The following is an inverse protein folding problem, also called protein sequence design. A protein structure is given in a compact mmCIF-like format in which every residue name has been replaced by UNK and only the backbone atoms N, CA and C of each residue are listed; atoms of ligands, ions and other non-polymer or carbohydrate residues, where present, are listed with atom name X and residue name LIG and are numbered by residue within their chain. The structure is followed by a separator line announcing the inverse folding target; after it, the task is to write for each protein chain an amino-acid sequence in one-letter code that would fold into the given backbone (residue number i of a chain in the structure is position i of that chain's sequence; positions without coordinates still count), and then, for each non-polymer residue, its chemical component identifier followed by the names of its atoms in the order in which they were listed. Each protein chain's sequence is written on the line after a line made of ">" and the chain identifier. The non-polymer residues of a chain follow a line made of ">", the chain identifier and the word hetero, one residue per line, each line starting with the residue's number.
data_IF_074407751247
#
_entry.id   IF_074407751247
#
_cell.length_a   1.000
_cell.length_b   1.000
_cell.length_c   1.000
_cell.angle_alpha   90.00
_cell.angle_beta   90.00
_cell.angle_gamma   90.00
#
_symmetry.space_group_name_H-M   'P 1'
#
loop_
_entity.id
_entity.type
_entity.pdbx_description
1 polymer ?
#
# COMPACT_ATOMS: atom_id res chain seq x y z
N UNK A 1 14.01 -12.09 25.17
CA UNK A 1 13.44 -11.81 24.25
C UNK A 1 12.52 -10.46 24.30
N UNK A 2 12.85 -9.56 24.49
CA UNK A 2 11.44 -8.45 24.62
C UNK A 2 10.87 -8.43 23.24
N UNK A 3 9.33 -8.20 23.15
CA UNK A 3 8.31 -8.55 21.79
C UNK A 3 7.15 -7.57 22.00
N UNK A 4 6.59 -7.09 21.38
CA UNK A 4 5.22 -6.19 21.29
C UNK A 4 4.64 -6.69 20.45
N UNK A 5 3.15 -7.08 20.52
CA UNK A 5 2.64 -7.89 19.73
C UNK A 5 1.34 -6.33 19.60
N UNK A 6 0.44 -7.16 18.63
CA UNK A 6 -0.89 -6.14 17.88
C UNK A 6 -1.53 -7.45 16.91
N UNK A 7 -3.04 -7.85 17.30
CA UNK A 7 -3.94 -8.40 16.58
C UNK A 7 -4.64 -7.18 15.64
N UNK A 8 -4.31 -7.82 14.54
CA UNK A 8 -4.99 -6.59 13.31
C UNK A 8 -5.94 -7.71 13.06
N UNK A 9 -7.47 -7.46 12.10
CA UNK A 9 -8.20 -7.53 11.88
C UNK A 9 -8.35 -8.85 10.90
N UNK A 10 -7.51 -8.65 10.11
CA UNK A 10 -7.00 -9.64 8.84
C UNK A 10 -5.42 -10.19 9.20
N UNK A 11 -5.62 -11.12 8.49
CA UNK A 11 -3.69 -11.77 8.85
C UNK A 11 -2.87 -10.65 8.25
N UNK A 12 -2.14 -9.99 8.54
CA UNK A 12 -1.26 -9.26 7.98
C UNK A 12 -0.34 -9.58 6.61
N UNK A 13 0.17 -9.25 5.23
CA UNK A 13 0.62 -9.68 4.62
C UNK A 13 1.68 -8.69 4.06
N UNK A 14 1.41 -7.57 3.50
CA UNK A 14 2.31 -6.69 3.72
C UNK A 14 2.95 -5.66 4.83
N UNK A 15 4.02 -5.62 5.29
CA UNK A 15 5.05 -4.50 6.29
C UNK A 15 5.96 -3.73 5.83
N UNK A 16 5.70 -2.28 5.98
CA UNK A 16 7.02 -1.71 5.71
C UNK A 16 7.47 -0.42 6.92
N UNK A 17 8.39 -0.29 7.08
CA UNK A 17 9.09 0.61 8.16
C UNK A 17 9.02 2.28 7.38
N UNK A 18 8.51 2.90 7.87
CA UNK A 18 8.40 4.78 7.01
C UNK A 18 9.73 5.68 7.67
N UNK A 19 10.57 5.49 6.03
CA UNK A 19 11.69 6.31 5.40
C UNK A 19 11.75 7.47 6.29
N UNK A 20 10.85 7.90 6.77
CA UNK A 20 11.14 9.82 6.38
C UNK A 20 10.42 9.30 8.29
N UNK A 21 10.20 8.31 9.16
CA UNK A 21 9.44 8.47 10.37
C UNK A 21 9.61 7.13 11.05
N UNK A 22 10.93 6.86 11.59
CA UNK A 22 11.63 6.02 11.78
C UNK A 22 10.91 4.69 13.06
N UNK A 23 9.97 5.50 13.35
CA UNK A 23 8.95 4.77 14.66
C UNK A 23 7.91 4.55 14.08
N UNK A 24 7.79 4.61 13.08
CA UNK A 24 6.16 4.13 12.15
C UNK A 24 6.05 3.21 11.22
N UNK A 25 5.09 2.44 11.17
CA UNK A 25 5.74 1.88 9.92
C UNK A 25 3.94 1.23 9.53
N UNK A 26 3.63 0.84 8.57
CA UNK A 26 2.61 0.43 7.88
C UNK A 26 2.31 -1.00 7.57
N UNK A 27 1.38 -1.74 7.69
CA UNK A 27 0.55 -2.56 7.49
C UNK A 27 -0.75 -3.20 6.48
N UNK A 28 -0.51 -3.77 5.35
CA UNK A 28 -1.60 -3.97 4.80
C UNK A 28 -2.12 -6.08 5.28
N UNK A 29 -3.71 -5.71 5.49
CA UNK A 29 -3.82 -6.80 5.91
C UNK A 29 -4.70 -7.33 4.49
N UNK A 30 -4.40 -8.44 4.45
CA UNK A 30 -5.75 -9.49 2.93
C UNK A 30 -6.19 -10.81 4.15
N UNK A 31 -7.55 -11.10 3.63
CA UNK A 31 -8.09 -12.23 3.78
C UNK A 31 -9.45 -12.34 2.67
N UNK A 32 -9.01 -14.02 2.18
CA UNK A 32 -9.81 -14.60 1.48
C UNK A 32 -11.00 -15.15 1.91
N UNK A 33 -12.29 -14.95 1.50
CA UNK A 33 -13.37 -15.86 1.98
C UNK A 33 -14.06 -16.30 0.58
N UNK A 34 -13.78 -17.76 0.85
CA UNK A 34 -13.78 -18.73 -0.28
C UNK A 34 -15.63 -18.93 -0.66
N UNK A 35 -16.48 -18.49 0.20
CA UNK A 35 -18.15 -18.97 -0.04
C UNK A 35 -18.33 -17.46 -0.72
N UNK A 36 -17.91 -16.57 -0.35
CA UNK A 36 -18.36 -14.92 -0.80
C UNK A 36 -17.36 -14.52 -2.25
N UNK A 37 -16.40 -15.46 -2.20
CA UNK A 37 -15.35 -14.84 -3.03
C UNK A 37 -14.57 -13.15 -2.97
N UNK A 38 -14.78 -12.80 -2.08
CA UNK A 38 -14.50 -11.51 -1.31
C UNK A 38 -13.30 -11.53 -1.04
N UNK A 39 -12.65 -10.27 -1.11
CA UNK A 39 -10.91 -10.13 -0.87
C UNK A 39 -11.26 -8.79 0.29
N UNK A 40 -11.17 -9.23 1.40
CA UNK A 40 -11.22 -8.29 2.60
C UNK A 40 -9.74 -7.71 3.24
N UNK A 41 -9.62 -6.29 2.98
CA UNK A 41 -8.33 -5.98 3.91
C UNK A 41 -8.55 -4.65 4.82
N UNK A 42 -7.49 -3.99 5.28
CA UNK A 42 -6.98 -2.86 5.76
C UNK A 42 -6.03 -2.24 5.94
N UNK A 43 -5.79 -1.10 5.86
CA UNK A 43 -4.32 -0.18 6.10
C UNK A 43 -4.01 -0.32 7.52
N UNK A 44 -3.08 -0.16 8.09
CA UNK A 44 -2.89 0.14 9.09
C UNK A 44 -1.74 1.17 9.23
N UNK A 45 -1.84 2.40 10.30
CA UNK A 45 -0.52 2.97 10.13
C UNK A 45 -0.25 2.73 12.05
N UNK A 46 0.90 2.26 12.15
CA UNK A 46 1.28 2.11 13.61
C UNK A 46 2.72 2.95 13.99
N UNK A 47 2.55 3.05 15.75
CA UNK A 47 3.85 3.75 15.97
C UNK A 47 4.34 2.65 16.54
N UNK A 48 5.63 2.59 16.47
CA UNK A 48 6.56 2.15 17.86
C UNK A 48 6.86 2.67 19.12
N UNK A 49 6.89 2.41 20.26
CA UNK A 49 7.25 3.08 21.04
C UNK A 49 8.36 1.92 22.29
N UNK A 50 9.55 2.86 21.84
CA UNK A 50 11.02 1.98 21.78
C UNK A 50 10.85 2.14 23.22
N UNK A 51 9.99 3.25 24.36
CA UNK A 51 9.84 3.36 25.76
C UNK A 51 9.54 2.18 26.70
N UNK A 52 7.72 2.05 25.96
CA UNK A 52 7.08 0.94 26.45
C UNK A 52 6.63 -0.39 26.45
N UNK A 53 7.74 -0.35 24.78
CA UNK A 53 7.58 -1.66 24.09
C UNK A 53 6.46 -1.90 23.65
N UNK A 54 5.70 -0.76 23.21
CA UNK A 54 3.91 -1.07 22.64
C UNK A 54 4.20 -0.66 21.11
N UNK A 55 2.97 -1.41 20.44
CA UNK A 55 2.72 -0.93 19.45
C UNK A 55 1.57 -0.33 18.80
N UNK A 56 1.01 1.05 18.62
CA UNK A 56 -0.21 1.52 19.23
C UNK A 56 -0.71 2.09 17.12
N UNK A 57 -1.88 2.12 17.43
CA UNK A 57 -2.55 2.40 16.35
C UNK A 57 -2.40 3.83 16.00
N UNK A 58 -2.12 4.10 14.96
CA UNK A 58 -2.47 5.96 14.57
C UNK A 58 -3.43 5.81 13.67
N UNK A 59 -3.75 5.31 12.76
CA UNK A 59 -4.44 5.63 11.73
C UNK A 59 -4.93 4.11 11.28
N UNK A 60 -5.87 3.69 10.87
CA UNK A 60 -7.05 2.29 10.49
C UNK A 60 -7.83 2.43 9.52
N UNK A 61 -7.55 1.97 8.42
CA UNK A 61 -8.35 2.51 7.44
C UNK A 61 -9.33 0.85 6.78
N UNK A 62 -10.40 0.82 6.75
CA UNK A 62 -11.00 -0.89 5.94
C UNK A 62 -10.66 -0.54 4.02
N UNK A 63 -10.21 -2.03 3.55
CA UNK A 63 -10.31 -1.64 2.28
C UNK A 63 -10.44 -2.87 1.30
N UNK A 64 -10.53 -3.11 0.22
CA UNK A 64 -10.16 -4.65 -0.25
C UNK A 64 -9.21 -5.24 0.02
N UNK A 65 -8.53 -6.29 0.04
CA UNK A 65 -7.37 -7.26 0.70
C UNK A 65 -6.39 -6.33 -0.19
N UNK A 66 -5.44 -5.95 0.73
CA UNK A 66 -3.75 -4.93 0.32
C UNK A 66 -2.97 -6.30 0.27
N UNK A 67 -2.28 -6.62 -1.00
CA UNK A 67 -0.96 -7.76 -1.76
C UNK A 67 0.10 -7.09 -1.34
N UNK A 68 0.37 -5.64 -1.56
CA UNK A 68 1.37 -5.06 -1.47
C UNK A 68 1.32 -3.71 -1.11
N UNK A 69 2.56 -2.90 -0.21
CA UNK A 69 2.83 -1.74 0.09
C UNK A 69 3.89 -1.23 0.07
N UNK A 70 4.50 -0.09 -0.78
CA UNK A 70 5.43 0.84 -0.65
C UNK A 70 5.75 1.90 0.02
N UNK A 71 6.15 2.62 0.77
CA UNK A 71 6.65 4.09 0.58
C UNK A 71 7.29 4.62 -0.52
N UNK A 72 7.07 5.95 -0.48
CA UNK A 72 7.44 6.50 -1.51
C UNK A 72 7.33 7.84 -1.36
N UNK A 73 8.87 8.62 -2.04
CA UNK A 73 9.31 10.17 -1.71
C UNK A 73 9.28 10.76 -2.83
N UNK A 74 8.41 11.64 -2.99
CA UNK A 74 7.92 12.14 -4.24
C UNK A 74 9.44 13.34 -4.23
N UNK A 75 9.16 13.80 -2.91
CA UNK A 75 10.11 14.98 -2.87
C UNK A 75 10.69 14.97 -1.06
N UNK A 76 11.47 16.10 -0.94
CA UNK A 76 11.63 15.93 0.81
C UNK A 76 10.86 16.27 1.39
N UNK A 77 9.44 16.71 1.11
CA UNK A 77 8.26 17.03 1.87
C UNK A 77 6.74 16.48 1.60
N UNK A 78 7.27 15.58 0.71
CA UNK A 78 5.98 14.46 0.71
C UNK A 78 6.07 12.71 0.46
N UNK A 79 5.58 12.57 1.23
CA UNK A 79 5.97 11.16 1.68
C UNK A 79 4.52 10.42 1.60
N UNK A 80 4.59 9.19 0.21
CA UNK A 80 2.87 8.92 0.40
C UNK A 80 3.04 7.42 0.73
N UNK A 81 2.41 6.87 1.17
CA UNK A 81 2.01 5.07 0.81
C UNK A 81 1.10 4.70 -0.20
N UNK A 82 2.04 3.88 -1.29
CA UNK A 82 1.51 3.27 -2.12
C UNK A 82 1.01 2.10 -1.66
N UNK A 83 0.07 1.33 -2.38
CA UNK A 83 -0.66 0.02 -2.06
C UNK A 83 -1.18 -0.46 -3.05
N UNK A 84 -1.10 -1.83 -3.66
CA UNK A 84 -2.22 -2.72 -4.40
C UNK A 84 -2.67 -3.53 -3.87
N UNK A 85 -3.91 -3.78 -4.42
CA UNK A 85 -5.24 -3.95 -4.21
C UNK A 85 -5.65 -5.39 -4.46
N UNK A 86 -6.25 -6.13 -4.33
CA UNK A 86 -7.22 -7.91 -4.64
C UNK A 86 -8.28 -7.29 -5.88
N UNK A 87 -8.27 -6.25 -6.09
CA UNK A 87 -9.22 -5.44 -6.99
C UNK A 87 -8.29 -4.95 -8.26
N UNK A 88 -7.12 -5.18 -8.01
CA UNK A 88 -6.25 -4.40 -9.26
C UNK A 88 -6.31 -3.16 -9.09
N UNK A 89 -6.09 -2.21 -8.48
CA UNK A 89 -6.18 -1.06 -7.95
C UNK A 89 -4.78 -0.53 -6.90
N UNK A 90 -4.14 0.15 -7.63
CA UNK A 90 -2.92 1.03 -7.66
C UNK A 90 -3.84 2.79 -6.60
N UNK A 91 -3.69 2.87 -5.58
CA UNK A 91 -3.41 4.01 -4.71
C UNK A 91 -2.64 4.65 -3.59
N UNK A 92 -2.25 5.99 -3.87
CA UNK A 92 -1.47 6.47 -2.76
C UNK A 92 -2.35 7.39 -1.93
N UNK A 93 -1.69 7.08 -0.86
CA UNK A 93 -2.11 7.83 0.34
C UNK A 93 -1.24 8.75 0.84
N UNK A 94 -1.66 9.82 1.92
CA UNK A 94 -0.89 10.78 2.67
C UNK A 94 -0.43 10.35 3.67
N UNK A 95 0.79 9.96 4.24
CA UNK A 95 1.18 9.82 5.13
C UNK A 95 0.33 10.32 6.51
N UNK A 96 -0.53 11.52 6.84
CA UNK A 96 -1.09 12.57 7.46
C UNK A 96 -2.70 12.01 7.50
N UNK A 97 -2.87 11.08 6.52
CA UNK A 97 -4.34 10.91 5.71
C UNK A 97 -4.73 9.60 5.03
N UNK A 98 -5.13 8.76 5.85
CA UNK A 98 -4.74 6.94 5.36
C UNK A 98 -6.70 6.94 4.90
N UNK A 99 -7.49 7.28 5.03
CA UNK A 99 -9.32 7.71 4.91
C UNK A 99 -9.61 7.86 3.51
N UNK A 100 -8.66 8.43 2.39
CA UNK A 100 -9.30 8.82 1.49
C UNK A 100 -7.65 8.85 0.70
N UNK A 101 -7.32 7.97 -0.31
CA UNK A 101 -6.20 8.08 -1.11
C UNK A 101 -6.37 9.68 -2.08
N UNK A 102 -5.48 9.69 -2.39
CA UNK A 102 -5.16 11.00 -3.49
C UNK A 102 -5.02 10.50 -4.99
N UNK A 103 -5.11 9.32 -4.71
CA UNK A 103 -4.99 8.67 -6.39
C UNK A 103 -5.51 7.33 -6.32
N UNK A 104 -6.32 6.67 -7.12
CA UNK A 104 -6.86 5.13 -6.76
C UNK A 104 -7.21 5.17 -8.35
N UNK A 105 -6.17 4.41 -8.87
CA UNK A 105 -6.50 3.89 -10.46
C UNK A 105 -6.45 2.13 -10.12
N UNK A 106 -7.15 1.73 -11.61
CA UNK A 106 -7.06 0.69 -12.05
C UNK A 106 -5.73 0.20 -12.65
N UNK A 107 -4.51 -0.59 -12.00
CA UNK A 107 -3.34 -1.02 -13.21
C UNK A 107 -3.32 -2.50 -13.47
N UNK A 108 -4.73 -3.25 -13.64
CA UNK A 108 -4.71 -3.94 -14.05
C UNK A 108 -6.57 -4.20 -14.33
N UNK A 109 -6.47 -5.13 -15.58
CA UNK A 109 -8.07 -5.74 -15.94
C UNK A 109 -9.19 -5.77 -14.82
N UNK A 110 -10.20 -5.81 -15.49
CA UNK A 110 -11.29 -6.58 -14.11
C UNK A 110 -11.31 -7.75 -13.54
N UNK A 111 -11.52 -7.79 -13.01
CA UNK A 111 -11.30 -8.94 -11.49
C UNK A 111 -9.54 -9.49 -11.67
N UNK A 112 -8.88 -8.71 -11.98
CA UNK A 112 -7.56 -9.04 -12.02
C UNK A 112 -6.91 -8.65 -10.59
N UNK A 113 -6.01 -9.25 -10.29
CA UNK A 113 -5.30 -9.09 -8.74
C UNK A 113 -4.20 -8.30 -8.71
N UNK A 114 -4.00 -7.50 -8.34
CA UNK A 114 -2.18 -6.59 -8.36
C UNK A 114 -1.74 -7.22 -7.61
N UNK A 115 -0.47 -8.29 -7.10
CA UNK A 115 0.13 -8.80 -6.48
C UNK A 115 1.37 -8.08 -5.94
N UNK A 116 2.12 -7.13 -6.36
CA UNK A 116 3.33 -6.90 -5.93
C UNK A 116 3.54 -5.11 -6.79
N UNK A 117 4.56 -4.49 -6.23
CA UNK A 117 4.53 -2.98 -7.18
C UNK A 117 6.12 -2.46 -6.75
N UNK A 118 6.82 -1.58 -7.48
CA UNK A 118 8.23 -1.38 -7.38
C UNK A 118 8.11 0.07 -7.98
N UNK A 119 8.90 0.89 -7.33
CA UNK A 119 8.97 2.49 -7.75
C UNK A 119 10.25 2.53 -8.46
N UNK A 120 10.25 3.34 -9.62
CA UNK A 120 11.60 3.54 -10.05
C UNK A 120 11.41 5.36 -10.28
N UNK A 121 12.44 6.32 -9.49
CA UNK A 121 12.57 7.23 -9.22
C UNK A 121 13.88 7.91 -10.80
N UNK A 122 13.21 8.87 -11.46
CA UNK A 122 13.74 9.41 -12.14
C UNK A 122 13.46 10.81 -12.01
N UNK A 123 13.40 11.30 -13.64
CA UNK A 123 12.87 12.95 -13.59
C UNK A 123 11.34 12.79 -13.13
N UNK A 124 10.42 11.64 -13.63
CA UNK A 124 9.03 11.27 -13.21
C UNK A 124 9.22 10.22 -12.80
N UNK A 125 8.33 9.31 -11.61
CA UNK A 125 8.07 8.23 -11.01
C UNK A 125 7.42 7.24 -12.00
N UNK A 126 8.03 6.16 -11.73
CA UNK A 126 7.27 4.96 -12.85
C UNK A 126 6.93 4.01 -11.24
N UNK A 127 6.06 3.11 -11.78
CA UNK A 127 5.25 2.24 -10.50
C UNK A 127 5.48 0.95 -11.63
N UNK A 128 5.83 0.04 -11.23
CA UNK A 128 5.83 -1.30 -11.91
C UNK A 128 4.94 -2.35 -11.34
N UNK A 129 3.70 -3.10 -11.82
CA UNK A 129 2.88 -3.57 -10.81
C UNK A 129 3.10 -4.89 -11.60
N UNK A 130 3.18 -5.90 -10.88
CA UNK A 130 2.69 -7.19 -11.21
C UNK A 130 1.15 -7.94 -11.09
N UNK A 131 0.62 -9.11 -11.88
CA UNK A 131 -0.51 -9.81 -11.68
C UNK A 131 -0.10 -10.82 -11.29
N UNK A 132 -1.39 -11.62 -11.27
CA UNK A 132 -1.89 -13.19 -10.88
C UNK A 132 -2.24 -13.86 -12.24
N UNK A 133 -2.14 -12.99 -13.11
CA UNK A 133 -1.78 -13.72 -14.80
C UNK A 133 -0.50 -14.00 -15.23
N UNK A 134 0.68 -13.10 -14.16
CA UNK A 134 1.57 -13.34 -15.04
C UNK A 134 2.22 -12.04 -15.66
N UNK A 135 1.42 -10.66 -15.76
CA UNK A 135 1.89 -10.21 -16.33
C UNK A 135 2.49 -8.52 -15.40
N UNK A 136 3.26 -7.58 -16.16
CA UNK A 136 4.20 -6.57 -15.57
C UNK A 136 3.28 -5.40 -16.68
N UNK A 137 3.18 -4.57 -15.44
CA UNK A 137 2.36 -2.75 -16.38
C UNK A 137 3.14 -2.15 -15.84
N UNK A 138 3.57 -1.10 -16.41
CA UNK A 138 4.63 0.15 -16.20
C UNK A 138 3.32 1.32 -16.16
N UNK A 139 3.31 2.01 -14.93
CA UNK A 139 2.19 3.37 -15.02
C UNK A 139 3.70 4.66 -14.22
N UNK A 140 3.26 5.76 -15.27
CA UNK A 140 3.92 6.77 -14.89
C UNK A 140 3.19 7.75 -14.06
N UNK A 141 3.56 8.26 -12.42
CA UNK A 141 3.10 8.80 -12.03
C UNK A 141 3.32 10.43 -12.19
N UNK A 142 1.99 10.48 -13.06
CA UNK A 142 2.03 12.25 -13.78
C UNK A 142 2.75 13.68 -12.66
N UNK A 143 2.48 15.11 -13.18
CA UNK A 143 2.85 16.15 -12.39
C UNK A 143 1.13 16.47 -11.80
N UNK A 144 0.15 16.06 -12.05
CA UNK A 144 -1.07 16.28 -12.09
C UNK A 144 -1.54 15.33 -10.47
N UNK A 145 -1.19 13.97 -10.34
CA UNK A 145 -1.14 13.24 -9.49
C UNK A 145 -2.09 12.25 -9.96
N UNK A 146 -1.83 12.04 -11.37
CA UNK A 146 -2.38 11.04 -12.06
C UNK A 146 -1.67 9.88 -12.07
N UNK A 147 -2.17 8.46 -13.03
CA UNK A 147 -1.43 7.67 -13.30
C UNK A 147 -1.61 7.71 -15.05
N UNK A 148 -0.42 7.60 -15.55
CA UNK A 148 -0.71 7.49 -17.17
C UNK A 148 0.07 6.04 -17.35
N UNK A 149 -0.48 5.30 -18.40
CA UNK A 149 0.30 3.85 -18.81
C UNK A 149 0.65 3.94 -19.68
N UNK A 150 1.96 3.55 -19.72
CA UNK A 150 2.93 3.26 -20.74
C UNK A 150 2.41 2.55 -22.36
N UNK A 151 1.94 3.15 -23.44
CA UNK A 151 1.17 2.76 -24.67
C UNK A 151 2.09 1.49 -25.05
N UNK A 152 1.19 0.34 -25.58
CA UNK A 152 2.06 -0.56 -25.72
C UNK A 152 2.07 -0.55 -27.41
#
# INVERSE_FOLDING_TARGET
>A
MLQANFLTDCPPDSIEWCPVRQDIFACGTYLYNPETTTRAGSIYLFQYNSTTKTIDTIQHQTTDGILDLKWIQCSSDSTFLSTVTALGQLSLYSLNDLTKPIICENVTNDQTIALAQSWLHLTNNYVVVSDHHGYLTICELDNTNGLRFSQS
#
